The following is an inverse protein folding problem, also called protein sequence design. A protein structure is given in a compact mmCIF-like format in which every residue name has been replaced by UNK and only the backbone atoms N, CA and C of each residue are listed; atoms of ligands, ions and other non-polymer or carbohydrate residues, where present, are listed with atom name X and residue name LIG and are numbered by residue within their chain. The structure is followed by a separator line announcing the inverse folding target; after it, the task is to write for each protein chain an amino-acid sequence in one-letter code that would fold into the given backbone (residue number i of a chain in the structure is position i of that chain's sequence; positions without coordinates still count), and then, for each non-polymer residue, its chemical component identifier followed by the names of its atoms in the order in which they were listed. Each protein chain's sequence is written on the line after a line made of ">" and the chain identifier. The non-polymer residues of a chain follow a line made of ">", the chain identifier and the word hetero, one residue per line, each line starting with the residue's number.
data_IF_507400051332
#
_entry.id   IF_507400051332
#
_cell.length_a   1.000
_cell.length_b   1.000
_cell.length_c   1.000
_cell.angle_alpha   90.00
_cell.angle_beta   90.00
_cell.angle_gamma   90.00
#
_symmetry.space_group_name_H-M   'P 1'
#
loop_
_entity.id
_entity.type
_entity.pdbx_description
1 polymer ?
#
# COMPACT_ATOMS: atom_id res chain seq x y z
N UNK A 1 28.47 -53.44 -30.55
CA UNK A 1 28.36 -52.31 -29.28
C UNK A 1 28.02 -50.83 -30.17
N UNK A 2 26.99 -50.27 -29.82
CA UNK A 2 25.74 -49.52 -30.51
C UNK A 2 26.47 -48.70 -28.82
N UNK A 3 26.96 -46.98 -30.16
CA UNK A 3 26.93 -45.79 -29.47
C UNK A 3 25.54 -45.14 -28.92
N UNK A 4 25.20 -44.28 -26.92
CA UNK A 4 24.23 -43.59 -27.55
C UNK A 4 24.31 -42.22 -27.53
N UNK A 5 23.65 -41.57 -27.96
CA UNK A 5 23.43 -40.10 -27.94
C UNK A 5 23.54 -39.22 -26.72
N UNK A 6 24.37 -38.42 -26.60
CA UNK A 6 23.25 -37.69 -25.32
C UNK A 6 22.78 -36.40 -25.77
N UNK A 7 21.57 -36.66 -25.67
CA UNK A 7 20.72 -35.66 -25.83
C UNK A 7 20.75 -34.81 -25.02
N UNK A 8 21.57 -33.26 -25.08
CA UNK A 8 21.32 -32.46 -24.42
C UNK A 8 20.12 -31.52 -24.05
N UNK A 9 18.94 -31.65 -23.43
CA UNK A 9 17.95 -31.13 -23.09
C UNK A 9 18.39 -29.63 -22.89
N UNK A 10 18.29 -28.69 -23.28
CA UNK A 10 18.70 -27.35 -22.92
C UNK A 10 16.98 -26.72 -22.36
N UNK A 11 17.54 -26.51 -21.20
CA UNK A 11 16.13 -25.83 -20.71
C UNK A 11 16.79 -24.44 -20.40
N UNK A 12 15.65 -23.85 -21.20
CA UNK A 12 15.64 -22.08 -21.21
C UNK A 12 14.31 -21.77 -20.31
N UNK A 13 14.82 -21.63 -18.76
CA UNK A 13 14.17 -20.84 -17.68
C UNK A 13 14.11 -19.24 -18.14
N UNK A 14 13.60 -18.89 -19.06
CA UNK A 14 13.14 -17.40 -19.43
C UNK A 14 12.38 -17.47 -17.60
N UNK A 15 13.51 -16.73 -16.67
CA UNK A 15 13.44 -15.99 -15.74
C UNK A 15 12.58 -14.88 -15.85
N UNK A 16 11.17 -14.37 -15.86
CA UNK A 16 10.52 -13.22 -16.08
C UNK A 16 10.84 -11.73 -15.11
N UNK A 17 11.73 -11.58 -15.80
CA UNK A 17 12.06 -10.08 -14.95
C UNK A 17 11.11 -8.61 -15.10
N UNK A 18 10.56 -9.06 -13.80
CA UNK A 18 9.37 -7.99 -13.69
C UNK A 18 9.99 -6.91 -13.53
N UNK A 19 10.53 -5.94 -14.97
CA UNK A 19 10.35 -5.07 -14.51
C UNK A 19 9.41 -3.97 -13.77
N UNK A 20 9.69 -3.61 -12.50
CA UNK A 20 9.03 -2.75 -11.65
C UNK A 20 9.23 -1.23 -12.26
N UNK A 21 8.55 -0.94 -13.17
CA UNK A 21 8.20 0.43 -13.51
C UNK A 21 7.32 1.40 -12.64
N UNK A 22 8.47 2.03 -12.22
CA UNK A 22 8.09 2.77 -11.17
C UNK A 22 7.02 3.60 -11.65
N UNK A 23 5.95 3.37 -11.37
CA UNK A 23 5.04 4.30 -11.65
C UNK A 23 4.49 5.38 -10.79
N UNK A 24 4.24 6.51 -12.01
CA UNK A 24 4.11 7.90 -11.50
C UNK A 24 2.76 8.29 -11.18
N UNK A 25 2.60 8.91 -10.51
CA UNK A 25 1.03 9.40 -9.80
C UNK A 25 1.07 9.82 -8.80
N UNK A 26 -0.27 10.64 -8.07
CA UNK A 26 -0.25 11.09 -7.06
C UNK A 26 -1.54 10.45 -6.21
N UNK A 27 -2.38 9.58 -6.56
CA UNK A 27 -3.33 8.89 -6.38
C UNK A 27 -3.49 7.56 -6.74
N UNK A 28 -2.98 6.46 -5.14
CA UNK A 28 -2.76 5.15 -5.53
C UNK A 28 -4.24 4.46 -5.82
N UNK A 29 -4.39 3.90 -6.90
CA UNK A 29 -5.38 2.81 -7.36
C UNK A 29 -5.32 1.26 -6.43
N UNK A 30 -5.96 0.80 -5.86
CA UNK A 30 -5.36 -0.22 -5.29
C UNK A 30 -6.60 -1.35 -5.57
N UNK A 31 -6.63 -2.76 -5.95
CA UNK A 31 -7.35 -3.78 -5.68
C UNK A 31 -6.90 -5.30 -4.93
N UNK A 32 -7.17 -4.67 -3.37
CA UNK A 32 -6.36 -5.87 -2.51
C UNK A 32 -7.73 -6.60 -1.88
N UNK A 33 -8.91 -6.57 -3.25
CA UNK A 33 -9.68 -7.59 -3.16
C UNK A 33 -9.69 -9.30 -4.08
N UNK A 34 -10.30 -10.00 -3.85
CA UNK A 34 -10.03 -11.31 -4.24
C UNK A 34 -11.30 -11.96 -5.92
N UNK A 35 -11.43 -10.27 -6.42
CA UNK A 35 -12.13 -10.46 -7.69
C UNK A 35 -11.63 -9.51 -8.97
N UNK A 36 -11.78 -9.57 -9.75
CA UNK A 36 -11.42 -8.79 -10.86
C UNK A 36 -12.37 -7.43 -11.03
N UNK A 37 -11.79 -6.00 -11.29
CA UNK A 37 -12.70 -4.96 -11.20
C UNK A 37 -12.46 -4.50 -12.72
N UNK A 38 -13.61 -3.64 -13.28
CA UNK A 38 -13.63 -3.36 -14.38
C UNK A 38 -13.93 -1.50 -13.68
N UNK A 39 -12.28 -0.87 -13.73
CA UNK A 39 -12.50 0.51 -13.28
C UNK A 39 -12.55 1.94 -14.43
N UNK A 40 -13.59 2.86 -14.18
CA UNK A 40 -13.33 3.59 -14.64
C UNK A 40 -13.12 5.23 -14.07
N UNK A 41 -12.22 5.77 -14.55
CA UNK A 41 -11.61 6.79 -13.46
C UNK A 41 -11.84 8.00 -14.81
N UNK A 42 -12.74 8.77 -14.93
CA UNK A 42 -13.15 9.92 -15.23
C UNK A 42 -13.22 9.39 -16.81
N UNK A 43 -12.70 9.21 -18.16
CA UNK A 43 -12.65 8.32 -19.48
C UNK A 43 -11.96 7.42 -19.58
N UNK A 44 -10.95 7.20 -18.44
CA UNK A 44 -10.07 6.21 -18.34
C UNK A 44 -10.51 4.90 -17.51
N UNK A 45 -10.67 3.79 -18.70
CA UNK A 45 -11.01 2.71 -18.29
C UNK A 45 -9.94 1.62 -17.99
N UNK A 46 -9.77 0.75 -17.00
CA UNK A 46 -8.66 -0.21 -16.40
C UNK A 46 -9.41 -1.32 -16.11
N UNK A 47 -8.45 -2.66 -16.10
CA UNK A 47 -8.77 -3.88 -15.67
C UNK A 47 -8.16 -4.26 -14.63
N UNK A 48 -8.34 -4.19 -13.42
CA UNK A 48 -7.66 -4.32 -12.11
C UNK A 48 -7.82 -5.88 -11.48
N UNK A 49 -6.93 -6.88 -11.61
CA UNK A 49 -6.95 -8.18 -10.87
C UNK A 49 -6.48 -7.69 -9.57
N UNK A 50 -7.50 -9.03 -8.95
CA UNK A 50 -6.74 -9.23 -7.26
C UNK A 50 -5.33 -8.93 -7.35
N UNK A 51 -5.53 -7.95 -6.00
CA UNK A 51 -3.38 -7.69 -5.96
C UNK A 51 -3.01 -6.78 -6.91
N UNK A 52 -3.67 -6.30 -7.59
CA UNK A 52 -3.50 -5.43 -8.46
C UNK A 52 -3.43 -3.78 -8.14
N UNK A 53 -2.41 -3.04 -8.21
CA UNK A 53 -1.86 -1.23 -7.74
C UNK A 53 -1.45 -0.93 -9.13
N UNK A 54 -1.96 0.42 -9.12
CA UNK A 54 -1.86 1.72 -10.23
C UNK A 54 -1.46 3.12 -9.30
N UNK A 55 -0.48 3.49 -9.82
CA UNK A 55 -0.34 5.07 -9.33
C UNK A 55 -1.31 5.62 -10.59
N UNK A 56 -2.03 6.38 -10.42
CA UNK A 56 -2.64 7.52 -11.44
C UNK A 56 -2.25 8.80 -11.08
N UNK A 57 -2.39 9.44 -12.40
CA UNK A 57 -2.07 11.43 -11.93
C UNK A 57 -3.12 11.57 -12.13
N UNK A 58 -3.88 12.35 -10.97
CA UNK A 58 -4.70 13.65 -11.42
C UNK A 58 -4.52 14.40 -11.02
N UNK A 59 -5.02 15.43 -11.55
CA UNK A 59 -4.89 17.00 -11.67
C UNK A 59 -5.87 17.14 -10.25
N UNK A 60 -5.94 18.45 -9.42
CA UNK A 60 -6.67 18.81 -7.82
C UNK A 60 -7.76 19.09 -9.17
N UNK A 61 -9.11 18.24 -8.14
CA UNK A 61 -10.51 18.95 -8.62
C UNK A 61 -11.53 17.91 -8.19
N UNK A 62 -12.66 18.43 -8.76
CA UNK A 62 -13.62 16.38 -8.78
C UNK A 62 -13.33 15.43 -10.13
N UNK A 63 -13.37 14.74 -9.34
CA UNK A 63 -13.35 13.27 -10.42
C UNK A 63 -14.04 12.37 -10.07
N UNK A 64 -14.65 11.27 -11.21
CA UNK A 64 -16.00 10.51 -11.06
C UNK A 64 -15.46 8.92 -11.26
N UNK A 65 -15.35 8.08 -10.58
CA UNK A 65 -15.26 6.66 -10.65
C UNK A 65 -16.45 6.10 -10.77
N UNK A 66 -16.32 5.00 -11.35
CA UNK A 66 -17.43 3.61 -11.52
C UNK A 66 -16.48 2.47 -11.80
N UNK A 67 -16.79 1.65 -10.93
CA UNK A 67 -16.30 0.05 -10.85
C UNK A 67 -17.34 -1.01 -10.96
N UNK A 68 -16.96 -2.05 -11.61
CA UNK A 68 -17.99 -2.46 -12.01
C UNK A 68 -16.90 -4.35 -11.54
N UNK A 69 -18.07 -5.27 -11.09
CA UNK A 69 -17.12 -6.53 -11.12
C UNK A 69 -17.27 -7.38 -12.71
N UNK A 70 -16.70 -8.78 -12.45
CA UNK A 70 -16.60 -9.77 -13.92
C UNK A 70 -17.61 -9.61 -14.80
N UNK A 71 -18.67 -9.74 -14.25
CA UNK A 71 -20.10 -9.84 -15.28
C UNK A 71 -20.71 -8.41 -15.67
N UNK A 72 -19.78 -7.39 -15.40
CA UNK A 72 -20.00 -5.54 -15.82
C UNK A 72 -20.84 -5.68 -15.09
N UNK A 73 -21.22 -5.30 -13.71
CA UNK A 73 -22.27 -4.79 -13.04
C UNK A 73 -21.57 -3.78 -12.07
N UNK A 74 -22.68 -2.96 -12.28
CA UNK A 74 -21.87 -1.40 -11.20
C UNK A 74 -21.91 -1.95 -9.68
N UNK A 75 -20.74 -1.85 -9.02
CA UNK A 75 -20.61 -1.83 -7.84
C UNK A 75 -20.40 -1.00 -7.17
N UNK A 76 -19.84 0.22 -7.43
CA UNK A 76 -19.52 1.83 -6.81
C UNK A 76 -19.69 2.52 -7.91
N UNK A 77 -20.59 3.62 -7.54
CA UNK A 77 -20.06 4.98 -8.32
C UNK A 77 -20.56 6.14 -7.71
N UNK A 78 -19.53 6.53 -7.61
CA UNK A 78 -18.65 7.93 -6.66
C UNK A 78 -18.19 9.19 -7.78
N UNK A 79 -18.26 10.16 -6.95
CA UNK A 79 -17.45 11.55 -6.93
C UNK A 79 -16.66 12.27 -5.87
N UNK A 80 -15.25 11.70 -6.23
CA UNK A 80 -14.65 12.50 -5.26
C UNK A 80 -13.56 13.39 -5.47
N UNK A 81 -13.23 14.55 -4.47
CA UNK A 81 -12.18 15.56 -5.00
C UNK A 81 -10.70 15.60 -4.35
N UNK A 82 -10.02 15.70 -5.28
CA UNK A 82 -8.70 15.63 -5.57
C UNK A 82 -7.54 17.05 -5.42
N UNK A 83 -6.84 17.08 -4.19
CA UNK A 83 -6.07 18.14 -3.66
C UNK A 83 -4.61 17.92 -3.89
N UNK A 84 -4.46 16.95 -3.40
CA UNK A 84 -2.78 16.81 -3.45
C UNK A 84 -2.16 15.00 -4.22
N UNK A 85 -3.11 14.31 -3.53
CA UNK A 85 -3.58 12.97 -4.04
C UNK A 85 -4.15 12.08 -2.99
N UNK A 86 -4.21 10.89 -2.75
CA UNK A 86 -4.60 9.69 -2.10
C UNK A 86 -5.10 8.27 -2.72
N UNK A 87 -5.34 7.91 -1.83
CA UNK A 87 -5.93 6.17 -2.07
C UNK A 87 -7.30 5.94 -2.63
N UNK A 88 -7.43 5.43 -3.69
CA UNK A 88 -8.97 4.79 -4.23
C UNK A 88 -9.01 3.28 -3.94
N UNK A 89 -9.73 2.53 -2.89
CA UNK A 89 -9.93 1.57 -2.25
C UNK A 89 -11.26 0.91 -3.30
N UNK A 90 -10.34 0.06 -4.26
CA UNK A 90 -11.58 -0.61 -5.20
C UNK A 90 -12.64 -1.34 -4.69
N UNK A 91 -11.58 -2.02 -3.52
CA UNK A 91 -12.09 -3.79 -3.14
C UNK A 91 -12.72 -3.36 -1.67
N UNK A 92 -13.09 -2.59 -1.32
CA UNK A 92 -13.50 -2.09 -0.01
C UNK A 92 -12.39 -2.75 1.03
N UNK A 93 -11.81 -2.49 0.84
CA UNK A 93 -11.33 -3.06 2.26
C UNK A 93 -10.28 -2.12 3.02
N UNK A 94 -10.15 -2.62 4.55
CA UNK A 94 -9.60 -1.91 5.53
C UNK A 94 -8.37 -1.73 5.18
N UNK A 95 -7.75 -0.69 5.34
CA UNK A 95 -6.48 0.21 5.17
C UNK A 95 -6.03 0.63 6.63
N UNK A 96 -4.63 0.87 6.81
CA UNK A 96 -4.04 1.15 8.35
C UNK A 96 -2.92 2.65 7.37
N UNK A 97 -3.32 3.89 7.99
CA UNK A 97 -2.11 4.41 8.12
C UNK A 97 -0.90 4.16 9.86
N UNK A 98 0.39 3.91 9.84
CA UNK A 98 0.65 3.67 10.87
C UNK A 98 1.88 4.73 10.83
N UNK A 99 1.67 5.45 11.97
CA UNK A 99 2.74 6.98 12.14
C UNK A 99 3.53 6.07 13.62
N UNK A 100 4.60 6.57 13.31
CA UNK A 100 5.95 6.10 14.10
C UNK A 100 7.14 7.46 14.59
N UNK A 101 7.84 7.17 15.38
CA UNK A 101 8.75 8.58 15.78
C UNK A 101 10.19 7.52 15.84
N UNK A 102 10.64 8.40 14.27
CA UNK A 102 12.36 7.71 14.50
C UNK A 102 13.25 8.90 15.46
N UNK A 103 14.57 8.56 16.08
CA UNK A 103 14.75 9.87 16.75
C UNK A 103 14.99 8.73 18.52
N UNK A 104 14.94 9.83 19.40
CA UNK A 104 15.00 9.04 20.31
C UNK A 104 13.30 8.55 21.15
N UNK A 105 13.52 7.19 21.27
CA UNK A 105 12.20 6.53 21.70
C UNK A 105 11.42 6.80 22.81
N UNK A 106 12.52 7.65 23.81
CA UNK A 106 12.11 7.88 25.06
C UNK A 106 10.30 9.37 24.95
N UNK A 107 10.40 9.87 23.90
CA UNK A 107 10.02 11.27 23.45
C UNK A 107 8.51 10.39 22.97
N UNK A 108 8.35 9.00 22.69
CA UNK A 108 7.30 8.20 21.54
C UNK A 108 5.73 8.51 22.71
N UNK A 109 6.02 8.46 23.74
CA UNK A 109 4.30 8.96 25.05
C UNK A 109 4.63 10.26 25.19
N UNK A 110 5.25 11.52 24.43
CA UNK A 110 4.89 12.87 24.44
C UNK A 110 4.64 13.07 23.62
N UNK A 111 4.99 12.49 22.62
CA UNK A 111 4.45 12.94 20.75
C UNK A 111 4.02 12.11 19.95
N UNK A 112 3.34 10.78 20.53
CA UNK A 112 2.54 9.95 19.75
C UNK A 112 0.78 9.64 20.77
N UNK A 113 0.47 9.31 20.18
CA UNK A 113 -0.70 8.94 20.80
C UNK A 113 -0.82 7.35 20.61
N UNK A 114 -0.09 6.90 20.63
CA UNK A 114 0.15 5.17 21.08
C UNK A 114 -1.23 4.31 21.74
N UNK A 115 -2.06 3.81 21.79
CA UNK A 115 -3.02 2.66 22.52
C UNK A 115 -2.95 1.30 21.56
N UNK A 116 -4.07 0.24 22.21
CA UNK A 116 -4.13 -0.66 21.51
C UNK A 116 -5.09 -0.66 20.71
N UNK A 117 -4.55 -1.14 19.44
CA UNK A 117 -5.65 -1.10 18.18
C UNK A 117 -5.97 -3.16 18.28
N UNK A 118 -6.99 -3.28 17.58
CA UNK A 118 -7.67 -4.62 17.11
C UNK A 118 -7.37 -4.57 15.33
N UNK A 119 -6.18 -5.32 14.70
CA UNK A 119 -6.32 -5.21 13.77
C UNK A 119 -5.84 -6.65 12.81
N UNK A 120 -7.12 -7.19 12.37
CA UNK A 120 -7.54 -8.04 11.72
C UNK A 120 -7.59 -8.95 13.39
N UNK A 121 -7.36 -10.15 13.97
CA UNK A 121 -7.80 -11.24 14.99
C UNK A 121 -6.57 -10.82 16.01
N UNK A 122 -5.84 -9.31 15.92
CA UNK A 122 -4.46 -9.70 17.27
C UNK A 122 -4.67 -7.93 17.26
N UNK A 123 -4.27 -7.80 19.05
CA UNK A 123 -4.21 -6.43 18.74
C UNK A 123 -2.54 -6.21 19.08
N UNK A 124 -2.08 -5.10 18.39
CA UNK A 124 -1.10 -4.06 18.34
C UNK A 124 -1.14 -2.51 19.00
N UNK A 125 0.55 -2.32 19.33
CA UNK A 125 0.37 -1.30 20.43
C UNK A 125 0.85 -0.49 19.51
N UNK A 126 0.50 1.35 18.84
CA UNK A 126 1.15 2.01 18.35
C UNK A 126 0.19 3.39 18.11
N UNK A 127 0.76 4.22 17.39
CA UNK A 127 -0.43 5.22 16.67
C UNK A 127 -1.15 4.49 15.54
N UNK A 128 -2.40 3.73 14.86
CA UNK A 128 -2.67 3.59 13.97
C UNK A 128 -4.08 4.39 13.85
N UNK A 129 -4.21 4.76 12.21
CA UNK A 129 -5.17 5.12 11.90
C UNK A 129 -6.03 3.98 10.76
N UNK A 130 -7.19 3.52 11.11
CA UNK A 130 -7.92 2.76 10.22
C UNK A 130 -8.52 3.18 9.10
N UNK A 131 -8.69 3.25 7.86
CA UNK A 131 -9.66 3.94 6.81
C UNK A 131 -10.46 2.21 6.67
N UNK A 132 -12.00 2.74 6.92
CA UNK A 132 -12.97 2.16 6.67
C UNK A 132 -12.85 1.69 5.42
N UNK A 133 -13.60 0.23 4.81
CA UNK A 133 -13.98 -0.09 3.81
C UNK A 133 -14.74 0.70 3.11
N UNK A 134 -15.76 1.63 3.65
CA UNK A 134 -17.04 2.56 2.69
C UNK A 134 -15.65 3.74 2.30
N UNK A 135 -14.84 4.04 2.56
CA UNK A 135 -14.28 4.89 1.93
C UNK A 135 -13.27 4.85 0.58
N UNK A 136 -14.34 4.61 -0.76
CA UNK A 136 -13.70 4.39 -1.35
C UNK A 136 -12.34 5.87 -1.84
N UNK A 137 -12.33 6.91 -1.45
CA UNK A 137 -11.28 7.62 -1.45
C UNK A 137 -11.27 8.22 -0.43
N UNK A 138 -9.74 8.30 -0.25
CA UNK A 138 -9.08 8.88 0.90
C UNK A 138 -8.38 10.10 0.87
N UNK A 139 -8.27 11.00 0.91
CA UNK A 139 -7.03 11.91 0.83
C UNK A 139 -5.53 11.56 1.58
N UNK A 140 -4.60 11.75 1.06
CA UNK A 140 -3.24 11.49 1.30
C UNK A 140 -2.78 12.54 2.87
N UNK A 141 -2.84 11.26 3.48
CA UNK A 141 -2.54 12.23 5.22
C UNK A 141 -1.24 11.49 5.28
N UNK A 142 -0.52 10.62 4.75
CA UNK A 142 0.96 9.91 4.59
C UNK A 142 1.85 10.39 4.31
N UNK A 143 3.42 9.83 5.07
CA UNK A 143 3.86 10.32 4.33
C UNK A 143 4.32 9.24 3.04
N UNK A 144 4.65 8.02 2.90
CA UNK A 144 5.07 6.61 2.59
C UNK A 144 3.69 6.44 2.04
N UNK A 145 3.72 6.07 0.72
CA UNK A 145 2.82 4.92 -0.23
C UNK A 145 2.67 3.52 0.33
N UNK A 146 1.67 3.08 -0.26
CA UNK A 146 1.40 1.77 -0.39
C UNK A 146 3.02 0.33 -0.95
N UNK A 147 3.57 1.12 -2.09
CA UNK A 147 4.89 0.26 -2.53
C UNK A 147 5.49 1.06 -2.19
N UNK A 148 5.93 1.90 -0.91
CA UNK A 148 6.88 3.26 -0.56
C UNK A 148 7.78 2.29 0.48
N UNK A 149 9.41 1.86 0.73
CA UNK A 149 9.49 1.74 1.61
C UNK A 149 9.22 2.76 3.23
N UNK A 150 8.79 1.77 3.65
CA UNK A 150 8.98 2.35 5.64
C UNK A 150 10.19 2.31 5.75
N UNK A 151 10.76 3.79 5.99
CA UNK A 151 11.92 3.84 6.69
C UNK A 151 12.49 2.70 7.82
N UNK A 152 13.24 2.18 7.48
CA UNK A 152 13.12 1.13 9.38
C UNK A 152 14.72 1.59 9.67
N UNK A 153 15.25 2.62 9.41
CA UNK A 153 16.69 2.84 10.19
C UNK A 153 16.94 4.64 9.84
N UNK A 154 17.60 5.16 11.43
CA UNK A 154 17.63 5.92 11.95
C UNK A 154 18.94 6.42 10.81
N UNK A 155 19.68 6.33 10.54
CA UNK A 155 20.55 6.30 9.64
C UNK A 155 20.41 7.26 7.92
N UNK A 156 19.12 6.77 7.53
CA UNK A 156 18.88 7.41 6.50
C UNK A 156 18.18 8.85 6.62
N UNK A 157 17.67 9.02 8.17
CA UNK A 157 16.46 9.92 8.25
C UNK A 157 17.61 11.47 8.69
N UNK A 158 17.38 12.10 7.89
CA UNK A 158 17.81 13.91 8.49
C UNK A 158 17.53 13.89 9.44
N UNK A 159 17.88 13.68 11.33
CA UNK A 159 16.61 14.20 11.57
C UNK A 159 16.96 15.89 12.12
N UNK A 160 15.72 16.41 12.52
CA UNK A 160 15.78 17.68 12.50
C UNK A 160 16.32 18.48 13.90
N UNK A 161 16.19 19.37 14.17
CA UNK A 161 17.23 20.01 15.13
C UNK A 161 16.26 19.54 16.54
N UNK A 162 15.55 19.01 16.59
CA UNK A 162 14.48 18.23 17.57
C UNK A 162 15.13 17.10 17.96
N UNK A 163 15.75 16.50 17.00
CA UNK A 163 16.42 15.37 16.70
C UNK A 163 15.43 14.10 16.76
N UNK A 164 14.06 14.23 16.42
CA UNK A 164 13.61 12.83 16.22
C UNK A 164 12.81 13.64 14.76
N UNK A 165 12.27 12.46 14.12
CA UNK A 165 10.81 13.17 12.77
C UNK A 165 9.44 12.54 13.14
N UNK A 166 8.37 12.79 13.06
CA UNK A 166 7.28 11.47 12.85
C UNK A 166 7.35 11.51 11.41
N UNK A 167 6.76 10.16 11.29
CA UNK A 167 6.72 9.61 9.76
C UNK A 167 5.49 8.60 10.04
N UNK A 168 4.66 8.76 8.84
CA UNK A 168 2.96 7.78 8.48
C UNK A 168 3.47 7.01 7.43
N UNK A 169 2.96 5.21 7.01
CA UNK A 169 2.61 5.24 5.88
C UNK A 169 1.37 4.93 5.72
N UNK A 170 0.76 4.33 4.67
CA UNK A 170 -0.42 4.11 4.47
C UNK A 170 0.15 1.77 3.84
N UNK A 171 -0.78 1.21 4.59
CA UNK A 171 -0.39 -0.11 4.53
C UNK A 171 -1.85 -1.03 4.27
N UNK A 172 -1.83 -1.82 3.82
CA UNK A 172 -2.86 -3.16 3.30
C UNK A 172 -2.94 -3.97 4.83
N UNK A 173 -3.72 -4.60 5.46
CA UNK A 173 -4.04 -5.00 6.79
C UNK A 173 -2.66 -5.90 6.72
N UNK A 174 -2.73 -7.13 5.94
CA UNK A 174 -1.37 -7.99 5.56
C UNK A 174 0.01 -7.60 5.85
N UNK A 175 0.37 -6.34 4.95
CA UNK A 175 1.61 -5.95 5.07
C UNK A 175 2.23 -4.92 6.51
N UNK A 176 0.91 -4.75 7.05
CA UNK A 176 1.10 -3.44 7.88
C UNK A 176 1.45 -4.81 9.19
N UNK A 177 1.08 -5.69 9.11
CA UNK A 177 0.47 -6.68 10.35
C UNK A 177 2.44 -7.52 10.01
N UNK A 178 2.76 -7.52 8.66
CA UNK A 178 4.39 -8.55 8.53
C UNK A 178 5.20 -7.23 8.53
N UNK A 179 4.94 -5.67 8.88
CA UNK A 179 5.98 -4.72 8.78
C UNK A 179 6.13 -4.88 10.15
N UNK A 180 5.15 -5.02 11.12
CA UNK A 180 5.07 -4.86 12.44
C UNK A 180 5.96 -5.72 13.27
N UNK A 181 5.54 -7.05 12.51
CA UNK A 181 6.39 -8.49 13.11
C UNK A 181 7.70 -8.39 12.84
N UNK A 182 8.12 -8.08 11.72
CA UNK A 182 9.33 -7.85 11.35
C UNK A 182 10.08 -6.57 12.27
N UNK A 183 9.66 -5.58 12.49
CA UNK A 183 10.28 -4.75 13.44
C UNK A 183 10.24 -5.22 15.03
N UNK A 184 9.41 -5.76 15.54
CA UNK A 184 9.03 -6.51 16.86
C UNK A 184 10.52 -7.76 16.89
N UNK A 185 10.43 -8.47 15.71
CA UNK A 185 12.11 -9.71 16.13
C UNK A 185 13.30 -9.40 16.23
N UNK A 186 13.66 -7.79 14.79
CA UNK A 186 14.86 -6.67 15.23
C UNK A 186 15.06 -6.32 16.79
N UNK A 187 13.77 -6.19 17.37
CA UNK A 187 13.95 -5.32 18.78
C UNK A 187 14.23 -6.61 19.94
N UNK A 188 13.81 -7.70 19.75
CA UNK A 188 14.28 -8.63 20.16
C UNK A 188 15.62 -9.69 20.41
N UNK A 189 16.46 -8.97 19.38
CA UNK A 189 17.91 -9.57 19.11
C UNK A 189 19.09 -8.46 19.59
#
# INVERSE_FOLDING_TARGET
>A
MKRQPITHLLLISILGLMMSACQKGNVEMDNAGDQTLEVTVDELTYTMKPGDYQKLELKPGTHRIIIKDEDGKTIEEATFQVKEGGLLNLARKDYYIWTDLYGDPSLKAEKLKEDWHKIGDKSYYGEFTRIEPENIYVEKTWDYGLEEDFPTDLIGLQLTREKYMIKSKLFREKDLIEAYNALARQSSQ
#
